data_IF_497009179811
#
_entry.id   IF_497009179811
#
_cell.length_a   1.000
_cell.length_b   1.000
_cell.length_c   1.000
_cell.angle_alpha   90.00
_cell.angle_beta   90.00
_cell.angle_gamma   90.00
#
_symmetry.space_group_name_H-M   'P 1'
#
loop_
_entity.id
_entity.type
_entity.pdbx_description
1 polymer ?
#
# COMPACT_ATOMS: atom_id res chain seq x y z
N UNK A 1 -47.67 -41.60 32.00
CA UNK A 1 -47.56 -40.33 32.10
C UNK A 1 -47.11 -40.34 30.36
N UNK A 2 -47.54 -39.87 29.14
CA UNK A 2 -46.56 -38.72 28.18
C UNK A 2 -45.18 -40.05 27.45
N UNK A 3 -45.18 -40.68 26.41
CA UNK A 3 -46.03 -40.45 25.05
C UNK A 3 -45.24 -39.68 24.33
N UNK A 4 -44.50 -40.61 23.81
CA UNK A 4 -43.70 -40.09 22.52
C UNK A 4 -44.87 -39.96 21.22
N UNK A 5 -43.81 -38.74 19.91
CA UNK A 5 -44.65 -38.83 19.13
C UNK A 5 -43.57 -38.00 18.38
N UNK A 6 -43.38 -38.40 17.32
CA UNK A 6 -42.65 -38.16 16.01
C UNK A 6 -43.22 -37.74 15.49
N UNK A 7 -42.33 -36.68 14.45
CA UNK A 7 -42.63 -36.32 12.64
C UNK A 7 -42.02 -34.75 12.38
N UNK A 8 -41.95 -34.56 11.31
CA UNK A 8 -40.50 -34.70 10.78
C UNK A 8 -39.83 -33.58 10.12
N UNK A 9 -38.37 -33.90 9.81
CA UNK A 9 -37.73 -32.90 9.14
C UNK A 9 -38.16 -31.81 7.81
N UNK A 10 -37.86 -30.99 8.10
CA UNK A 10 -38.03 -29.93 6.80
C UNK A 10 -36.44 -29.13 6.74
N UNK A 11 -35.27 -29.84 6.68
CA UNK A 11 -34.36 -28.91 5.56
C UNK A 11 -34.76 -28.42 4.43
N UNK A 12 -34.51 -27.40 4.96
CA UNK A 12 -34.19 -26.45 3.13
C UNK A 12 -33.89 -24.75 3.60
N UNK A 13 -33.19 -23.81 2.71
CA UNK A 13 -33.06 -23.04 3.01
C UNK A 13 -32.10 -22.11 4.24
N UNK A 14 -30.66 -22.16 4.27
CA UNK A 14 -29.65 -21.23 4.67
C UNK A 14 -29.24 -21.59 5.67
N UNK A 15 -28.24 -22.40 5.63
CA UNK A 15 -27.17 -22.62 7.14
C UNK A 15 -26.65 -21.63 7.73
N UNK A 16 -26.84 -21.18 8.75
CA UNK A 16 -26.24 -20.20 9.93
C UNK A 16 -26.48 -21.35 10.94
N UNK A 17 -25.19 -21.62 11.44
CA UNK A 17 -24.59 -21.99 12.93
C UNK A 17 -23.93 -21.21 13.54
N UNK A 18 -24.08 -20.64 14.87
CA UNK A 18 -23.47 -19.78 15.49
C UNK A 18 -22.29 -20.62 16.45
N UNK A 19 -21.12 -20.07 17.33
CA UNK A 19 -21.16 -19.21 19.00
C UNK A 19 -20.09 -18.78 18.78
N UNK A 20 -19.30 -17.88 19.22
CA UNK A 20 -19.80 -17.51 20.90
C UNK A 20 -19.50 -16.04 21.21
N UNK A 21 -20.29 -15.73 22.28
CA UNK A 21 -19.75 -14.25 22.81
C UNK A 21 -19.13 -13.89 23.38
N UNK A 22 -18.66 -12.67 23.96
CA UNK A 22 -18.22 -11.85 24.79
C UNK A 22 -18.31 -10.17 25.18
N UNK A 23 -18.76 -9.95 25.61
CA UNK A 23 -18.73 -8.37 25.76
C UNK A 23 -20.39 -7.53 25.20
N UNK A 24 -20.85 -7.34 26.39
CA UNK A 24 -22.37 -7.11 26.00
C UNK A 24 -22.77 -5.03 25.33
N UNK A 25 -22.76 -5.57 24.20
CA UNK A 25 -23.51 -4.22 23.24
C UNK A 25 -24.24 -4.54 22.24
N UNK A 26 -25.41 -4.38 21.78
CA UNK A 26 -26.33 -4.69 21.24
C UNK A 26 -26.71 -3.42 20.19
N UNK A 27 -25.67 -3.52 19.39
CA UNK A 27 -26.18 -2.77 18.06
C UNK A 27 -27.39 -3.14 17.18
N UNK A 28 -28.25 -2.33 17.47
CA UNK A 28 -29.27 -2.06 16.39
C UNK A 28 -29.15 -1.77 15.08
N UNK A 29 -28.78 -2.30 14.01
CA UNK A 29 -28.59 -1.82 12.39
C UNK A 29 -29.74 -1.92 12.13
N UNK A 30 -30.68 -0.30 11.94
CA UNK A 30 -31.50 -0.14 11.18
C UNK A 30 -31.39 0.10 9.62
N UNK A 31 -30.98 -0.41 8.63
CA UNK A 31 -31.16 -0.42 7.49
C UNK A 31 -32.41 -1.06 6.75
N UNK A 32 -33.25 -0.67 5.98
CA UNK A 32 -34.14 -1.43 4.51
C UNK A 32 -35.20 -2.08 5.64
N UNK A 33 -36.68 -0.86 5.99
CA UNK A 33 -37.54 -1.02 6.03
C UNK A 33 -38.66 0.06 5.81
N UNK A 34 -38.40 0.72 5.00
CA UNK A 34 -39.73 1.54 4.44
C UNK A 34 -39.73 1.80 2.57
N UNK A 35 -40.39 1.11 2.04
CA UNK A 35 -41.73 1.15 2.26
C UNK A 35 -42.61 -0.41 2.01
N UNK A 36 -42.79 -1.02 3.15
CA UNK A 36 -44.06 -2.11 2.70
C UNK A 36 -45.35 -1.68 3.92
N UNK A 37 -45.12 -1.03 5.07
CA UNK A 37 -46.03 -0.55 5.51
C UNK A 37 -47.36 0.29 4.85
N UNK A 38 -47.50 1.19 4.27
CA UNK A 38 -48.33 2.29 3.75
C UNK A 38 -49.49 1.24 2.95
N UNK A 39 -49.19 -0.14 2.30
CA UNK A 39 -50.31 -0.26 1.77
C UNK A 39 -51.31 -1.86 2.67
N UNK A 40 -51.03 -1.94 3.65
CA UNK A 40 -51.81 -3.17 4.93
C UNK A 40 -52.74 -1.99 5.52
N UNK A 41 -53.07 -0.78 5.49
CA UNK A 41 -53.84 0.03 6.36
C UNK A 41 -55.34 0.09 5.58
N UNK A 42 -55.56 -0.09 4.14
CA UNK A 42 -57.06 -0.06 3.61
C UNK A 42 -57.50 -1.15 3.24
N UNK A 43 -57.47 -2.21 4.02
CA UNK A 43 -58.23 -3.36 3.81
C UNK A 43 -58.80 -4.19 5.20
N UNK A 44 -59.98 -3.27 5.37
CA UNK A 44 -61.21 -3.45 6.45
C UNK A 44 -61.32 -5.61 7.01
N UNK A 45 -61.74 -5.49 8.40
CA UNK A 45 -62.30 -6.97 8.84
C UNK A 45 -62.09 -7.19 10.33
N UNK A 46 -62.36 -7.43 10.50
CA UNK A 46 -62.20 -7.20 12.39
C UNK A 46 -61.72 -8.24 13.25
N UNK A 47 -60.32 -7.95 13.71
CA UNK A 47 -60.13 -8.25 14.79
C UNK A 47 -59.74 -8.07 16.60
N UNK A 48 -60.18 -8.30 17.26
CA UNK A 48 -60.24 -7.72 18.47
C UNK A 48 -58.29 -8.15 18.82
N UNK A 49 -57.57 -6.69 19.02
CA UNK A 49 -56.40 -6.63 20.33
C UNK A 49 -56.44 -5.33 20.75
N UNK A 50 -56.92 -4.52 21.42
CA UNK A 50 -56.64 -3.32 21.33
C UNK A 50 -54.69 -3.23 22.64
N UNK A 51 -53.93 -3.24 21.90
CA UNK A 51 -52.84 -2.65 22.25
C UNK A 51 -52.46 -0.91 22.60
N UNK A 52 -52.33 -0.77 24.00
CA UNK A 52 -52.39 0.65 24.56
C UNK A 52 -51.03 0.91 23.93
N UNK A 53 -50.65 1.91 23.22
CA UNK A 53 -49.21 2.24 23.13
C UNK A 53 -48.98 3.26 24.22
N UNK A 54 -47.91 2.73 24.62
CA UNK A 54 -47.44 3.60 25.87
C UNK A 54 -47.24 5.40 25.37
N UNK A 55 -47.50 6.27 26.45
CA UNK A 55 -47.10 7.43 26.02
C UNK A 55 -45.64 7.90 26.09
N UNK A 56 -44.34 6.92 26.28
CA UNK A 56 -43.11 7.17 26.23
C UNK A 56 -42.92 6.82 24.43
N UNK A 57 -43.92 5.64 23.81
CA UNK A 57 -43.42 5.13 22.85
C UNK A 57 -44.01 6.42 21.33
N UNK A 58 -44.98 7.18 22.11
CA UNK A 58 -46.03 8.34 21.29
C UNK A 58 -44.96 9.34 21.24
N UNK A 59 -44.19 9.71 22.46
CA UNK A 59 -43.11 10.70 22.64
C UNK A 59 -41.66 10.36 21.88
N UNK A 60 -41.36 9.05 21.46
CA UNK A 60 -40.31 8.54 20.57
C UNK A 60 -40.15 8.79 19.20
N UNK A 61 -41.70 8.82 19.09
CA UNK A 61 -42.46 8.61 17.63
C UNK A 61 -42.28 10.34 16.95
N UNK A 62 -43.20 10.88 18.09
CA UNK A 62 -42.82 12.46 17.73
C UNK A 62 -41.22 13.21 17.54
N UNK A 63 -40.51 12.64 18.31
CA UNK A 63 -39.08 13.05 18.45
C UNK A 63 -38.66 12.85 16.73
N UNK A 64 -38.39 11.40 16.42
CA UNK A 64 -38.35 10.84 15.25
C UNK A 64 -38.84 11.62 13.75
N UNK A 65 -39.75 12.06 14.19
CA UNK A 65 -40.61 12.76 13.24
C UNK A 65 -40.22 14.28 13.14
N UNK A 66 -39.53 15.05 14.03
CA UNK A 66 -39.02 16.04 14.18
C UNK A 66 -37.90 16.16 13.85
N UNK A 67 -37.13 15.13 13.83
CA UNK A 67 -35.80 15.11 13.66
C UNK A 67 -35.60 15.05 11.90
N UNK A 68 -36.72 14.37 11.21
CA UNK A 68 -36.70 14.37 9.78
C UNK A 68 -37.53 15.32 9.11
N UNK A 69 -38.41 16.64 9.43
CA UNK A 69 -39.44 17.58 9.19
C UNK A 69 -37.90 18.58 9.12
N UNK A 70 -37.29 18.96 10.25
CA UNK A 70 -36.76 20.24 10.73
C UNK A 70 -35.09 19.68 9.91
N UNK A 71 -35.26 20.05 8.89
CA UNK A 71 -33.68 19.78 8.09
C UNK A 71 -32.83 20.70 8.46
N UNK A 72 -32.02 20.76 10.10
CA UNK A 72 -30.89 21.25 10.39
C UNK A 72 -29.89 20.86 9.88
N UNK A 73 -29.22 21.29 8.86
CA UNK A 73 -28.04 21.01 8.59
C UNK A 73 -26.89 22.10 9.64
N UNK A 74 -26.93 21.13 10.18
CA UNK A 74 -25.29 21.24 11.75
C UNK A 74 -24.37 21.07 10.16
N UNK A 75 -23.70 21.65 9.72
CA UNK A 75 -22.65 21.69 8.74
C UNK A 75 -21.32 22.33 10.06
N UNK A 76 -21.28 21.30 10.55
CA UNK A 76 -19.63 21.20 11.83
C UNK A 76 -18.51 21.30 10.94
N UNK A 77 -18.16 22.20 9.74
CA UNK A 77 -17.15 22.08 9.88
C UNK A 77 -15.87 22.92 10.85
N UNK A 78 -15.59 21.76 12.22
CA UNK A 78 -14.47 21.98 12.04
C UNK A 78 -13.90 21.75 11.30
N UNK A 79 -12.98 22.58 10.97
CA UNK A 79 -11.37 23.00 10.05
C UNK A 79 -10.85 23.13 11.69
N UNK A 80 -10.58 22.00 12.60
CA UNK A 80 -9.62 21.56 13.55
C UNK A 80 -8.05 21.52 12.65
N UNK A 81 -7.65 22.58 12.38
CA UNK A 81 -6.48 22.76 12.23
C UNK A 81 -5.78 21.33 12.88
N UNK A 82 -5.94 20.34 12.88
CA UNK A 82 -5.34 18.69 13.05
C UNK A 82 -3.65 19.26 13.52
N UNK A 83 -3.64 20.06 14.75
CA UNK A 83 -1.78 19.69 15.43
C UNK A 83 -2.12 18.61 15.36
N UNK A 84 -1.17 17.94 14.55
CA UNK A 84 -0.77 16.46 14.90
C UNK A 84 -0.11 16.57 16.11
N UNK A 85 -0.60 15.81 17.09
CA UNK A 85 0.17 16.05 18.68
C UNK A 85 1.73 14.96 17.56
N UNK A 86 2.86 15.94 17.99
CA UNK A 86 3.92 15.21 17.18
C UNK A 86 4.28 14.08 17.96
N UNK A 87 4.13 13.20 17.99
CA UNK A 87 4.70 11.88 18.60
C UNK A 87 5.93 12.05 18.51
N UNK A 88 6.34 11.89 19.45
CA UNK A 88 8.44 12.34 20.06
C UNK A 88 9.44 11.23 19.24
N UNK A 89 8.25 10.11 18.35
CA UNK A 89 8.78 8.87 17.68
C UNK A 89 9.26 9.80 16.56
N UNK A 90 10.65 8.90 16.06
CA UNK A 90 11.12 9.69 14.92
C UNK A 90 10.59 8.54 13.87
N UNK A 91 9.81 8.11 13.94
CA UNK A 91 9.51 6.89 12.63
C UNK A 91 7.94 6.88 12.78
N UNK A 92 7.23 6.75 11.47
CA UNK A 92 6.42 6.32 11.45
C UNK A 92 6.30 5.27 10.01
N UNK A 93 5.49 3.73 10.10
CA UNK A 93 5.36 3.04 9.32
C UNK A 93 4.02 2.89 9.04
N UNK A 94 3.60 3.69 7.69
CA UNK A 94 2.23 3.54 6.94
C UNK A 94 1.89 1.55 6.80
N UNK A 95 0.97 1.42 7.12
CA UNK A 95 0.46 0.03 6.32
C UNK A 95 -0.39 0.05 5.44
N UNK A 96 0.01 -0.48 4.37
CA UNK A 96 -0.68 -0.06 2.83
C UNK A 96 -2.05 -1.36 3.04
N UNK A 97 -3.23 -0.62 2.63
CA UNK A 97 -4.20 -1.73 2.63
C UNK A 97 -5.43 -0.80 1.73
N UNK A 98 -6.06 -1.75 1.21
CA UNK A 98 -6.80 -1.97 -0.16
C UNK A 98 -8.51 -2.10 -0.26
N UNK A 99 -8.72 -3.11 1.29
CA UNK A 99 -10.22 -3.30 1.30
C UNK A 99 -10.45 -3.23 2.92
N UNK A 100 -11.22 -3.00 3.25
CA UNK A 100 -12.43 -2.84 4.56
C UNK A 100 -12.52 -4.52 5.06
N UNK A 101 -11.49 -5.41 4.73
CA UNK A 101 -11.63 -6.54 4.93
C UNK A 101 -10.15 -6.59 5.81
N UNK A 102 -9.35 -5.68 5.53
CA UNK A 102 -7.88 -5.73 5.69
C UNK A 102 -7.77 -5.20 7.19
N UNK A 103 -8.49 -3.69 7.70
CA UNK A 103 -9.06 -3.59 9.04
C UNK A 103 -8.61 -4.22 10.02
N UNK A 104 -9.38 -5.66 10.66
CA UNK A 104 -8.44 -6.53 11.28
C UNK A 104 -7.20 -6.91 11.50
N UNK A 105 -6.18 -6.75 10.69
CA UNK A 105 -4.75 -6.69 10.74
C UNK A 105 -4.51 -5.41 10.48
N UNK A 106 -4.70 -4.36 11.02
CA UNK A 106 -4.03 -3.25 10.91
C UNK A 106 -3.93 -3.05 12.67
N UNK A 107 -2.49 -2.36 12.58
CA UNK A 107 -1.89 -2.18 14.02
C UNK A 107 -2.73 -1.22 14.44
N UNK A 108 -3.20 -0.98 15.62
CA UNK A 108 -3.96 -0.28 16.20
C UNK A 108 -3.67 0.91 17.28
N UNK A 109 -2.58 0.07 18.15
CA UNK A 109 -2.33 0.06 19.56
C UNK A 109 -0.96 0.93 19.42
N UNK A 110 -0.38 1.02 18.78
CA UNK A 110 1.03 2.04 18.20
C UNK A 110 0.92 3.51 17.57
N UNK A 111 1.82 4.47 18.76
CA UNK A 111 2.23 5.45 17.15
C UNK A 111 3.40 5.28 16.56
N UNK A 112 3.72 4.62 15.94
CA UNK A 112 4.43 3.66 15.48
C UNK A 112 3.93 3.53 13.76
N UNK A 113 2.12 2.72 14.14
CA UNK A 113 1.94 2.61 12.90
C UNK A 113 0.95 3.43 12.38
N UNK A 114 0.58 3.72 10.93
CA UNK A 114 -0.57 4.33 10.67
C UNK A 114 -1.17 3.65 9.21
N UNK A 115 -2.21 3.49 9.07
CA UNK A 115 -2.82 2.70 8.29
C UNK A 115 -3.05 3.87 7.11
N UNK A 116 -2.73 3.32 5.74
CA UNK A 116 -2.53 3.91 4.24
C UNK A 116 -3.70 3.32 3.42
N UNK A 117 -4.71 4.21 3.05
CA UNK A 117 -5.90 3.21 2.14
C UNK A 117 -5.42 4.08 0.78
N UNK A 118 -5.79 2.71 0.03
CA UNK A 118 -5.37 2.92 -0.99
C UNK A 118 -6.65 2.75 -2.06
N UNK A 119 -7.57 2.38 -1.65
CA UNK A 119 -9.22 2.05 -2.65
C UNK A 119 -9.81 2.98 -2.35
N UNK A 120 -10.62 3.09 -3.50
CA UNK A 120 -12.07 4.16 -2.59
C UNK A 120 -13.30 3.19 -1.77
N UNK A 121 -13.74 4.58 -1.19
CA UNK A 121 -14.55 3.93 0.11
C UNK A 121 -13.88 3.01 1.30
N UNK A 122 -12.61 2.62 1.18
CA UNK A 122 -11.95 1.70 2.32
C UNK A 122 -11.40 2.41 3.12
N UNK A 123 -11.83 3.78 3.60
CA UNK A 123 -11.12 4.27 4.46
C UNK A 123 -11.45 3.51 5.32
N UNK A 124 -10.58 3.86 6.89
CA UNK A 124 -11.41 2.61 8.23
C UNK A 124 -12.09 4.30 8.86
N UNK A 125 -13.34 4.02 9.00
CA UNK A 125 -13.77 4.69 9.74
C UNK A 125 -13.61 5.42 11.12
N UNK A 126 -13.44 6.35 11.86
CA UNK A 126 -12.94 7.00 13.30
C UNK A 126 -11.07 6.64 13.17
N UNK A 127 -10.48 6.33 12.31
CA UNK A 127 -9.24 6.17 12.57
C UNK A 127 -8.51 7.34 12.41
N UNK A 128 -7.19 7.33 12.25
CA UNK A 128 -6.07 8.50 11.78
C UNK A 128 -5.47 7.92 10.39
N UNK A 129 -5.84 7.23 9.71
CA UNK A 129 -5.42 6.43 8.71
C UNK A 129 -5.25 7.52 7.62
N UNK A 130 -4.20 7.97 6.78
CA UNK A 130 -3.84 8.75 5.68
C UNK A 130 -4.75 7.88 4.41
N UNK A 131 -5.61 8.56 3.76
CA UNK A 131 -6.22 8.02 2.34
C UNK A 131 -5.40 8.84 1.80
N UNK A 132 -4.59 7.31 0.74
CA UNK A 132 -3.76 7.82 -0.79
C UNK A 132 -4.69 8.34 -1.75
N UNK A 133 -6.08 7.55 -1.66
CA UNK A 133 -6.79 7.96 -3.48
C UNK A 133 -7.28 9.41 -3.72
N UNK A 134 -7.49 10.36 -2.94
CA UNK A 134 -7.31 11.94 -3.51
C UNK A 134 -5.83 12.41 -3.73
N UNK A 135 -4.46 11.80 -2.86
CA UNK A 135 -3.43 12.44 -3.00
C UNK A 135 -2.75 12.40 -4.35
N UNK A 136 -3.00 11.70 -5.56
CA UNK A 136 -2.44 11.35 -6.73
C UNK A 136 -3.47 11.68 -8.14
N UNK A 137 -3.50 11.56 -9.13
CA UNK A 137 -4.62 11.57 -9.76
C UNK A 137 -4.31 10.09 -10.43
N UNK A 138 -3.06 9.38 -10.42
CA UNK A 138 -2.74 8.08 -10.83
C UNK A 138 -3.50 6.91 -9.93
N UNK A 139 -3.53 7.08 -8.90
CA UNK A 139 -4.61 6.32 -7.42
C UNK A 139 -5.92 5.90 -7.76
N UNK A 140 -6.73 6.71 -8.71
CA UNK A 140 -7.78 6.40 -9.27
C UNK A 140 -8.30 5.97 -10.57
N UNK A 141 -7.10 5.03 -10.80
CA UNK A 141 -6.93 4.36 -12.32
C UNK A 141 -6.91 3.39 -12.37
N UNK A 142 -7.77 2.50 -12.46
CA UNK A 142 -7.62 0.98 -12.37
C UNK A 142 -6.80 0.06 -12.95
N UNK A 143 -6.50 0.97 -14.17
CA UNK A 143 -4.90 0.09 -14.65
C UNK A 143 -3.74 0.09 -14.12
N UNK A 144 -3.53 1.40 -13.57
CA UNK A 144 -2.08 1.66 -12.67
C UNK A 144 -2.12 0.74 -11.33
N UNK A 145 -3.63 0.76 -10.50
CA UNK A 145 -3.68 0.58 -9.32
C UNK A 145 -3.38 -0.69 -8.90
N UNK A 146 -3.94 -1.82 -9.85
CA UNK A 146 -2.59 -3.32 -9.67
C UNK A 146 -1.22 -3.06 -10.29
N UNK A 147 -1.27 -2.57 -11.78
CA UNK A 147 0.36 -2.81 -12.36
C UNK A 147 1.33 -1.99 -11.43
N UNK A 148 1.54 -1.00 -10.63
CA UNK A 148 2.26 -0.25 -9.57
C UNK A 148 1.51 -0.42 -8.17
N UNK A 149 0.74 -1.56 -7.89
CA UNK A 149 0.81 -2.25 -6.42
C UNK A 149 0.36 -1.17 -5.30
N UNK A 150 1.17 -1.38 -4.39
CA UNK A 150 1.48 -0.28 -3.28
C UNK A 150 2.62 0.70 -2.95
N UNK A 151 2.98 1.04 -4.66
CA UNK A 151 4.12 2.08 -5.14
C UNK A 151 2.33 3.48 -5.78
N UNK A 152 1.76 3.33 -5.48
CA UNK A 152 0.66 4.46 -5.55
C UNK A 152 0.47 5.11 -4.08
N UNK A 153 0.78 4.57 -2.81
CA UNK A 153 0.68 4.44 -1.84
C UNK A 153 2.21 5.55 -0.69
N UNK A 154 3.58 4.77 -2.23
CA UNK A 154 4.57 5.25 -1.33
C UNK A 154 5.06 6.50 -2.02
N UNK A 155 4.19 6.86 -3.51
CA UNK A 155 4.85 7.93 -4.35
C UNK A 155 3.53 9.12 -3.68
N UNK A 156 2.72 8.98 -3.37
CA UNK A 156 1.29 10.05 -2.40
C UNK A 156 1.65 10.19 -0.85
N UNK A 157 2.63 9.48 -0.46
CA UNK A 157 3.55 9.91 1.23
C UNK A 157 4.69 10.76 0.67
N UNK A 158 5.61 10.32 -0.10
CA UNK A 158 6.85 11.17 -1.11
C UNK A 158 6.07 12.48 -1.69
N UNK A 159 5.15 12.45 -2.46
CA UNK A 159 5.02 14.06 -2.96
C UNK A 159 4.61 14.68 -1.72
N UNK A 160 3.90 14.48 -0.85
CA UNK A 160 3.14 15.42 0.31
C UNK A 160 3.92 15.14 1.83
N UNK A 161 5.41 14.25 1.66
CA UNK A 161 5.73 14.31 2.46
C UNK A 161 5.82 15.52 3.95
N UNK A 162 5.99 16.62 3.54
CA UNK A 162 6.34 18.03 3.91
C UNK A 162 5.20 18.11 5.03
N UNK A 163 4.05 17.81 4.16
CA UNK A 163 2.52 18.13 4.69
C UNK A 163 2.41 17.21 5.55
N UNK A 164 2.45 15.77 5.36
CA UNK A 164 1.48 15.04 5.41
C UNK A 164 2.52 13.75 6.49
N UNK A 165 3.59 14.09 6.31
CA UNK A 165 4.68 13.06 7.10
C UNK A 165 5.58 14.11 7.66
N UNK A 166 5.45 14.25 9.05
CA UNK A 166 6.53 15.57 9.92
C UNK A 166 7.69 14.87 10.24
N UNK A 167 8.21 13.59 10.41
CA UNK A 167 8.84 12.53 10.69
C UNK A 167 10.12 12.49 9.93
N UNK A 168 11.22 12.32 10.80
CA UNK A 168 12.39 12.51 10.36
C UNK A 168 12.72 10.94 9.41
N UNK A 169 11.52 9.96 9.64
CA UNK A 169 11.95 8.35 9.08
C UNK A 169 10.57 8.15 8.99
N UNK A 170 10.30 7.36 8.11
CA UNK A 170 9.09 6.75 7.18
C UNK A 170 9.73 4.97 6.91
N UNK A 171 8.55 4.35 7.11
CA UNK A 171 8.58 3.10 6.85
C UNK A 171 7.26 2.98 6.14
N UNK A 172 7.07 1.50 5.26
CA UNK A 172 6.12 1.22 4.92
C UNK A 172 6.38 -0.41 5.10
N UNK A 173 4.93 -0.77 5.35
CA UNK A 173 4.48 -1.97 5.23
C UNK A 173 3.12 -2.74 4.59
N UNK A 174 2.73 -3.94 4.68
CA UNK A 174 1.76 -4.33 3.80
C UNK A 174 1.12 -4.90 4.82
N UNK A 175 -0.51 -4.92 4.95
CA UNK A 175 -1.40 -5.30 5.94
C UNK A 175 -1.65 -6.52 5.89
N UNK A 176 -0.92 -7.17 4.60
CA UNK A 176 -0.40 -8.99 4.48
C UNK A 176 0.64 -9.10 6.05
N UNK A 177 1.28 -8.11 6.42
CA UNK A 177 2.23 -8.49 6.83
C UNK A 177 2.53 -9.76 8.45
N UNK A 178 1.19 -9.28 9.30
CA UNK A 178 0.59 -10.27 10.25
C UNK A 178 0.26 -11.44 9.50
N UNK A 179 -0.44 -11.49 8.46
CA UNK A 179 -0.60 -12.98 8.17
C UNK A 179 0.13 -13.51 7.55
N UNK A 180 1.09 -13.08 6.82
CA UNK A 180 2.61 -13.40 6.22
C UNK A 180 3.63 -13.86 7.25
N UNK A 181 3.47 -13.51 8.31
CA UNK A 181 4.80 -13.72 9.94
C UNK A 181 5.82 -12.46 9.47
N UNK A 182 5.44 -12.21 8.53
CA UNK A 182 6.71 -10.41 8.54
C UNK A 182 6.06 -9.24 9.70
N UNK A 183 5.08 -9.28 10.27
CA UNK A 183 4.93 -7.90 10.69
C UNK A 183 6.88 -8.00 11.97
N UNK A 184 7.25 -6.98 11.86
CA UNK A 184 7.60 -6.37 13.07
C UNK A 184 7.05 -6.59 14.62
N UNK A 185 7.89 -7.33 15.50
CA UNK A 185 7.46 -7.46 16.98
C UNK A 185 7.62 -6.90 18.10
N UNK A 186 7.39 -6.49 18.97
CA UNK A 186 7.55 -5.33 19.62
C UNK A 186 8.85 -4.90 19.83
N UNK A 187 9.92 -6.00 20.23
CA UNK A 187 11.03 -6.08 20.49
C UNK A 187 11.68 -5.97 19.32
N UNK A 188 11.56 -5.88 17.58
CA UNK A 188 12.48 -5.43 16.81
C UNK A 188 11.92 -4.60 16.33
N UNK A 189 10.45 -3.61 16.77
CA UNK A 189 10.41 -2.25 16.69
C UNK A 189 11.00 -1.79 17.67
N UNK A 190 11.61 -1.82 18.96
CA UNK A 190 12.54 -1.54 19.57
C UNK A 190 13.70 -0.78 19.51
N UNK A 191 14.31 -1.97 18.86
CA UNK A 191 15.65 -2.47 17.88
C UNK A 191 15.72 -1.20 17.03
N UNK A 192 14.80 -1.36 16.25
CA UNK A 192 14.80 -0.11 15.28
C UNK A 192 14.68 1.35 15.22
N UNK A 193 13.83 1.16 16.70
CA UNK A 193 13.38 3.09 16.99
C UNK A 193 14.68 3.11 18.29
N UNK A 194 16.01 2.86 18.74
CA UNK A 194 16.95 2.70 18.91
C UNK A 194 18.10 3.16 17.84
N UNK A 195 17.97 2.09 17.34
CA UNK A 195 19.14 2.36 16.08
C UNK A 195 19.31 3.79 15.37
N UNK A 196 17.60 4.01 14.78
CA UNK A 196 16.93 5.53 14.21
C UNK A 196 17.51 6.58 14.95
N UNK A 197 17.31 6.67 16.64
CA UNK A 197 17.27 7.43 16.91
C UNK A 197 19.09 7.95 17.89
N UNK A 198 19.74 6.52 17.47
CA UNK A 198 21.03 6.76 18.02
C UNK A 198 22.09 6.78 16.51
N UNK A 199 21.34 7.09 15.91
CA UNK A 199 21.85 7.00 14.17
C UNK A 199 22.70 6.13 14.02
N UNK A 200 23.06 5.09 14.17
CA UNK A 200 23.37 3.79 14.14
C UNK A 200 24.57 3.86 12.64
N UNK A 201 23.27 3.44 11.77
CA UNK A 201 23.79 3.64 10.43
C UNK A 201 23.64 4.51 9.49
N UNK A 202 23.10 6.13 10.13
CA UNK A 202 23.36 6.74 9.12
C UNK A 202 22.08 6.75 8.08
N UNK A 203 22.26 7.47 6.58
CA UNK A 203 21.36 7.34 5.63
C UNK A 203 21.38 6.24 5.52
N UNK A 204 20.11 4.73 5.95
CA UNK A 204 20.30 3.42 5.57
C UNK A 204 19.10 3.33 5.11
N UNK A 205 18.61 2.28 4.52
CA UNK A 205 17.59 1.49 4.33
C UNK A 205 17.89 0.42 5.20
N UNK A 206 16.72 0.46 6.10
CA UNK A 206 15.89 -1.17 6.97
C UNK A 206 15.13 -1.85 6.23
N UNK A 207 15.09 -3.21 6.45
CA UNK A 207 14.14 -3.52 5.91
C UNK A 207 13.98 -5.35 6.74
N UNK A 208 12.79 -5.74 6.34
CA UNK A 208 12.46 -7.16 6.58
C UNK A 208 11.90 -8.34 6.48
N UNK A 209 11.72 -7.57 4.85
CA UNK A 209 11.67 -9.14 4.21
C UNK A 209 12.82 -9.16 3.35
N UNK A 210 12.87 -10.72 3.40
CA UNK A 210 14.34 -11.27 2.40
C UNK A 210 14.18 -12.06 1.47
N UNK A 211 13.46 -12.54 0.99
CA UNK A 211 12.48 -13.73 -0.33
C UNK A 211 10.98 -13.39 -0.72
N UNK A 212 9.86 -12.92 0.12
CA UNK A 212 8.85 -12.78 -0.07
C UNK A 212 7.97 -13.77 0.78
N UNK A 213 8.82 -15.12 1.04
CA UNK A 213 8.25 -15.93 1.44
C UNK A 213 9.31 -16.67 2.85
N UNK A 214 8.49 -16.69 3.83
CA UNK A 214 9.29 -17.65 5.28
C UNK A 214 10.18 -18.15 5.10
N UNK A 215 11.69 -17.48 5.11
CA UNK A 215 12.88 -18.47 5.22
C UNK A 215 13.53 -19.03 3.61
N UNK A 216 12.80 -17.98 2.69
CA UNK A 216 13.30 -17.80 1.70
C UNK A 216 14.40 -17.18 1.45
N UNK A 217 15.66 -16.88 0.93
CA UNK A 217 16.60 -15.90 0.69
C UNK A 217 16.82 -15.87 -0.60
N UNK A 218 17.05 -14.66 -1.20
CA UNK A 218 17.43 -14.04 -2.70
C UNK A 218 18.98 -14.03 -2.69
N UNK A 219 19.27 -14.87 -3.08
CA UNK A 219 21.48 -14.61 -3.01
C UNK A 219 21.45 -13.95 -4.70
N UNK A 220 20.91 -14.43 -5.46
CA UNK A 220 21.05 -14.03 -6.97
C UNK A 220 20.00 -12.87 -7.27
N UNK A 221 19.86 -11.54 -7.60
CA UNK A 221 18.96 -10.70 -7.38
C UNK A 221 18.35 -11.18 -9.10
N UNK A 222 18.97 -11.40 -10.37
CA UNK A 222 19.10 -11.07 -11.27
C UNK A 222 18.22 -12.84 -11.94
N UNK A 223 18.92 -13.05 -11.30
CA UNK A 223 18.59 -15.03 -11.30
C UNK A 223 17.10 -15.01 -10.78
N UNK A 224 16.69 -14.64 -9.49
CA UNK A 224 15.75 -14.48 -9.13
C UNK A 224 14.26 -14.16 -9.93
N UNK A 225 14.80 -13.00 -10.06
CA UNK A 225 14.17 -12.26 -10.89
C UNK A 225 13.51 -12.59 -12.23
N UNK A 226 14.52 -13.23 -13.20
CA UNK A 226 14.46 -13.96 -14.00
C UNK A 226 13.10 -15.01 -14.14
N UNK A 227 13.33 -15.44 -12.75
CA UNK A 227 12.61 -16.38 -12.14
C UNK A 227 11.10 -16.52 -11.98
N UNK A 228 11.00 -15.05 -11.68
CA UNK A 228 9.45 -15.06 -11.27
C UNK A 228 9.14 -14.38 -12.33
N UNK A 229 9.72 -13.96 -12.95
CA UNK A 229 9.52 -12.96 -14.47
C UNK A 229 9.95 -13.04 -15.36
N UNK A 230 9.88 -13.51 -16.73
CA UNK A 230 10.50 -13.80 -17.65
C UNK A 230 11.25 -12.31 -18.57
N UNK A 231 12.27 -12.17 -18.66
CA UNK A 231 13.18 -11.13 -19.29
C UNK A 231 13.75 -9.53 -18.09
N UNK A 232 13.34 -9.86 -17.19
CA UNK A 232 12.63 -9.31 -16.01
C UNK A 232 14.67 -8.02 -15.96
N UNK A 233 15.62 -9.16 -16.16
CA UNK A 233 16.74 -8.45 -15.96
C UNK A 233 17.14 -7.53 -17.13
N UNK A 234 16.25 -8.20 -18.38
CA UNK A 234 16.32 -7.35 -19.32
C UNK A 234 16.11 -5.58 -19.69
N UNK A 235 14.19 -6.23 -18.46
CA UNK A 235 13.52 -4.85 -18.14
C UNK A 235 14.10 -3.73 -17.28
N UNK A 236 15.10 -4.04 -16.19
CA UNK A 236 15.70 -2.99 -15.92
C UNK A 236 17.14 -2.57 -16.31
N UNK A 237 17.56 -3.12 -17.24
CA UNK A 237 18.80 -2.86 -18.42
C UNK A 237 17.94 -1.57 -18.95
N UNK A 238 16.73 -1.86 -20.14
CA UNK A 238 15.95 -0.52 -20.77
C UNK A 238 15.60 0.13 -19.84
N UNK A 239 14.89 -0.24 -19.00
CA UNK A 239 14.50 0.89 -17.59
C UNK A 239 15.84 2.04 -17.44
N UNK A 240 17.01 2.04 -16.83
CA UNK A 240 17.89 1.87 -16.37
C UNK A 240 18.45 2.69 -17.53
N UNK A 241 18.61 2.15 -18.46
CA UNK A 241 19.02 3.41 -19.92
C UNK A 241 18.56 4.50 -20.01
N UNK A 242 16.90 3.94 -20.38
CA UNK A 242 15.86 5.13 -20.58
C UNK A 242 16.22 6.18 -19.41
N UNK A 243 16.30 6.09 -18.17
CA UNK A 243 16.26 7.16 -17.32
C UNK A 243 17.34 7.71 -17.17
N UNK A 244 18.67 7.02 -17.05
CA UNK A 244 20.43 7.50 -16.66
C UNK A 244 20.98 7.51 -17.85
N UNK A 245 20.73 6.70 -18.89
CA UNK A 245 21.59 6.86 -20.02
C UNK A 245 21.01 7.91 -21.64
N UNK A 246 19.80 7.93 -21.59
CA UNK A 246 19.12 8.90 -22.92
C UNK A 246 19.99 9.77 -23.38
N UNK A 247 20.18 10.53 -21.98
CA UNK A 247 21.13 12.17 -22.25
C UNK A 247 22.91 11.89 -22.11
N UNK A 248 23.13 10.60 -22.22
CA UNK A 248 25.13 10.22 -21.63
C UNK A 248 25.17 10.94 -22.92
N UNK A 249 26.36 10.94 -23.19
CA UNK A 249 27.17 11.42 -23.96
C UNK A 249 27.63 9.89 -25.04
N UNK A 250 28.04 9.34 -24.07
CA UNK A 250 28.05 7.71 -24.21
C UNK A 250 27.02 6.90 -23.72
N UNK A 251 25.97 6.34 -24.80
CA UNK A 251 24.32 5.40 -24.27
C UNK A 251 24.91 3.91 -24.59
N UNK A 252 26.12 3.64 -24.98
CA UNK A 252 26.73 2.30 -24.56
C UNK A 252 27.53 2.22 -23.39
N UNK A 253 27.67 2.83 -22.56
CA UNK A 253 28.09 2.77 -21.20
C UNK A 253 26.99 2.52 -20.27
N UNK A 254 25.44 2.47 -20.53
CA UNK A 254 24.79 1.92 -20.08
C UNK A 254 24.44 0.65 -20.56
N UNK A 255 25.67 -0.46 -20.82
CA UNK A 255 24.59 -1.54 -21.34
C UNK A 255 24.83 -2.50 -20.37
N UNK A 256 23.30 -3.24 -20.43
CA UNK A 256 23.23 -4.42 -19.06
C UNK A 256 22.04 -3.88 -18.07
N UNK A 257 21.79 -4.67 -16.57
CA UNK A 257 21.03 -4.11 -15.62
C UNK A 257 22.02 -3.10 -14.64
N UNK A 258 21.63 -2.54 -14.26
CA UNK A 258 22.79 -2.07 -12.89
C UNK A 258 23.09 -3.70 -11.94
N UNK A 259 24.43 -3.37 -11.68
CA UNK A 259 25.37 -4.89 -11.21
C UNK A 259 25.01 -4.91 -9.71
N UNK A 260 24.22 -6.46 -9.40
CA UNK A 260 24.01 -6.85 -7.86
C UNK A 260 24.70 -7.87 -7.64
N UNK A 261 25.52 -7.64 -6.34
CA UNK A 261 25.65 -8.97 -6.22
C UNK A 261 25.41 -10.21 -6.17
N UNK A 262 26.42 -11.26 -5.91
CA UNK A 262 25.82 -12.93 -5.78
C UNK A 262 26.60 -13.62 -4.34
N UNK A 263 26.76 -11.97 -3.29
CA UNK A 263 27.58 -12.33 -1.97
C UNK A 263 26.95 -13.10 -0.80
N UNK A 264 25.84 -13.87 -0.95
CA UNK A 264 25.38 -14.44 -0.07
C UNK A 264 24.43 -13.59 1.05
N UNK A 265 24.10 -12.21 0.48
CA UNK A 265 23.73 -11.11 1.48
C UNK A 265 22.46 -11.45 0.53
N UNK A 266 21.23 -10.53 1.53
CA UNK A 266 19.84 -10.68 1.09
C UNK A 266 19.16 -9.30 0.67
N UNK A 267 18.16 -8.84 0.05
CA UNK A 267 17.40 -7.94 0.03
C UNK A 267 16.30 -7.63 0.36
N UNK A 268 15.64 -6.08 0.24
CA UNK A 268 14.58 -5.74 0.65
C UNK A 268 13.80 -6.59 -0.73
N UNK A 269 12.33 -7.14 0.15
CA UNK A 269 11.49 -7.74 -0.74
C UNK A 269 10.20 -6.56 -0.61
N UNK A 270 9.26 -6.68 -1.24
CA UNK A 270 7.80 -5.80 -1.13
C UNK A 270 7.90 -4.49 -0.69
N UNK A 271 7.21 -3.94 0.08
CA UNK A 271 6.67 -2.59 1.00
C UNK A 271 6.98 -2.88 2.14
N UNK A 272 8.41 -3.59 2.40
CA UNK A 272 8.60 -4.00 4.11
C UNK A 272 9.91 -2.76 4.09
N UNK A 273 9.86 -1.94 4.35
CA UNK A 273 11.28 -1.36 4.57
C UNK A 273 11.00 0.22 5.43
N UNK A 274 12.24 0.67 5.82
CA UNK A 274 12.24 1.82 6.62
C UNK A 274 13.86 2.87 5.99
N UNK A 275 13.34 4.25 5.41
CA UNK A 275 14.06 5.31 5.27
C UNK A 275 14.31 6.41 5.77
N UNK A 276 15.24 7.04 5.88
CA UNK A 276 14.57 8.89 6.23
C UNK A 276 14.14 9.38 4.88
N UNK A 277 13.64 10.29 5.62
CA UNK A 277 11.91 11.29 4.71
C UNK A 277 12.65 11.59 3.44
N UNK A 278 13.88 12.38 3.65
CA UNK A 278 14.47 13.04 2.55
C UNK A 278 15.21 11.80 1.51
N UNK A 279 15.66 10.91 1.77
CA UNK A 279 15.75 9.82 0.80
C UNK A 279 14.73 8.97 0.55
N UNK A 280 13.48 8.81 1.08
CA UNK A 280 12.16 8.68 0.51
C UNK A 280 11.46 9.27 -0.82
N UNK A 281 12.23 10.87 -0.76
CA UNK A 281 11.77 11.63 -1.73
C UNK A 281 12.77 11.63 -2.77
N UNK A 282 14.27 11.01 -2.25
CA UNK A 282 14.78 10.82 -3.80
C UNK A 282 14.50 9.70 -4.38
N UNK A 283 14.31 8.91 -3.70
CA UNK A 283 13.89 7.44 -4.00
C UNK A 283 12.39 7.14 -4.83
N UNK A 284 11.70 8.06 -4.53
CA UNK A 284 10.54 8.43 -5.38
C UNK A 284 10.45 9.07 -6.60
N UNK A 285 11.34 10.10 -6.93
CA UNK A 285 11.92 10.83 -7.68
C UNK A 285 12.45 9.94 -8.92
N UNK A 286 13.08 8.60 -8.41
CA UNK A 286 13.60 7.71 -9.26
C UNK A 286 12.45 6.60 -9.76
N UNK A 287 11.77 5.94 -8.64
CA UNK A 287 10.62 5.19 -8.96
C UNK A 287 9.58 5.88 -9.89
N UNK A 288 9.15 7.46 -10.15
CA UNK A 288 8.43 7.70 -10.85
C UNK A 288 9.01 7.76 -12.21
N UNK A 289 10.34 8.17 -12.79
CA UNK A 289 10.99 8.24 -13.81
C UNK A 289 10.77 6.77 -13.96
N UNK A 290 11.16 5.42 -13.31
CA UNK A 290 11.22 4.14 -13.93
C UNK A 290 9.43 3.46 -14.75
N UNK A 291 8.61 4.45 -13.52
CA UNK A 291 7.16 4.24 -14.10
C UNK A 291 7.37 4.75 -15.45
N UNK A 292 7.60 5.71 -16.28
CA UNK A 292 7.38 6.68 -17.11
C UNK A 292 8.02 5.97 -18.16
N UNK A 293 8.94 5.52 -18.03
CA UNK A 293 10.48 4.68 -18.71
C UNK A 293 9.69 3.03 -19.40
N UNK A 294 8.98 2.78 -18.36
CA UNK A 294 8.43 1.60 -18.18
C UNK A 294 7.15 1.26 -19.32
N UNK A 295 6.32 2.60 -19.11
CA UNK A 295 5.24 3.01 -19.66
C UNK A 295 5.68 3.45 -21.14
N UNK A 296 6.37 4.50 -21.38
CA UNK A 296 7.17 4.57 -22.44
C UNK A 296 7.27 3.51 -23.76
N UNK A 297 7.98 2.33 -23.04
CA UNK A 297 8.73 0.97 -23.40
C UNK A 297 7.31 0.10 -24.02
N UNK A 298 6.38 -0.37 -22.69
CA UNK A 298 5.75 -1.23 -22.84
C UNK A 298 4.04 -0.87 -22.37
N UNK A 299 3.67 0.09 -22.97
CA UNK A 299 2.24 0.66 -22.04
C UNK A 299 1.46 0.46 -23.70
N UNK A 300 1.75 0.17 -25.16
CA UNK A 300 1.08 0.18 -26.08
C UNK A 300 0.33 -1.37 -26.18
N UNK A 301 1.90 -2.24 -26.11
CA UNK A 301 1.76 -3.87 -26.29
C UNK A 301 0.89 -4.39 -24.74
N UNK A 302 1.17 -3.89 -23.79
CA UNK A 302 0.49 -4.10 -22.62
C UNK A 302 -0.83 -4.20 -22.89
N UNK A 303 -1.50 -2.42 -22.64
CA UNK A 303 -2.74 -2.15 -22.22
C UNK A 303 -3.52 -2.44 -24.03
N UNK A 304 -3.21 -2.52 -25.05
CA UNK A 304 -3.90 -2.34 -26.20
C UNK A 304 -3.81 -3.60 -27.20
N UNK A 305 -2.55 -4.02 -26.63
CA UNK A 305 -2.06 -5.21 -27.33
C UNK A 305 -2.20 -6.73 -26.50
N UNK A 306 -2.75 -6.43 -25.02
CA UNK A 306 -2.61 -7.82 -24.27
C UNK A 306 -1.20 -8.43 -23.93
N UNK A 307 -0.35 -8.56 -24.55
CA UNK A 307 0.92 -8.42 -24.39
C UNK A 307 1.81 -7.96 -23.22
N UNK A 308 2.49 -8.80 -22.33
CA UNK A 308 3.10 -8.35 -20.92
C UNK A 308 4.92 -9.11 -21.07
N UNK A 309 5.58 -8.07 -21.84
CA UNK A 309 7.12 -9.11 -21.22
C UNK A 309 7.84 -9.85 -20.82
N UNK A 310 6.98 -9.56 -19.22
CA UNK A 310 7.25 -10.15 -18.06
C UNK A 310 6.64 -11.13 -17.47
N UNK A 311 4.97 -11.48 -17.97
CA UNK A 311 4.34 -12.29 -18.12
C UNK A 311 4.41 -13.65 -19.29
N UNK A 312 5.01 -14.73 -18.15
CA UNK A 312 5.16 -15.96 -18.94
C UNK A 312 4.35 -17.45 -18.30
N UNK A 313 3.24 -16.90 -17.50
CA UNK A 313 2.24 -17.66 -17.37
C UNK A 313 2.91 -19.33 -16.33
N UNK A 314 3.53 -19.02 -16.10
CA UNK A 314 4.59 -20.25 -14.76
C UNK A 314 4.53 -19.42 -13.07
N UNK A 315 5.42 -20.48 -12.60
CA UNK A 315 5.66 -19.86 -11.28
C UNK A 315 4.06 -20.05 -9.88
N UNK A 316 2.89 -20.64 -11.06
CA UNK A 316 2.16 -21.03 -10.11
C UNK A 316 1.10 -19.86 -9.79
N UNK A 317 1.23 -18.90 -10.95
CA UNK A 317 0.30 -17.22 -11.33
C UNK A 317 0.20 -17.42 -12.62
N UNK A 318 -1.07 -17.72 -13.02
CA UNK A 318 -1.82 -17.07 -14.25
C UNK A 318 -1.20 -15.96 -14.50
N UNK A 319 -1.01 -15.94 -16.30
CA UNK A 319 -0.07 -14.94 -17.39
C UNK A 319 -0.78 -13.44 -16.77
N UNK A 320 -2.37 -13.70 -16.91
CA UNK A 320 -3.33 -12.55 -16.37
C UNK A 320 -2.68 -12.13 -15.41
N UNK A 321 -2.35 -12.46 -14.24
CA UNK A 321 -2.27 -11.91 -12.82
C UNK A 321 -1.05 -10.83 -12.87
N UNK A 322 0.30 -11.99 -13.51
CA UNK A 322 1.35 -11.76 -13.80
C UNK A 322 1.39 -10.37 -14.53
N UNK A 323 0.72 -10.36 -15.75
CA UNK A 323 0.64 -9.08 -16.57
C UNK A 323 0.03 -7.62 -15.68
N UNK A 324 -1.13 -8.23 -14.84
CA UNK A 324 -1.64 -7.08 -14.41
C UNK A 324 -0.73 -6.51 -12.94
N UNK A 325 0.20 -6.89 -12.72
CA UNK A 325 1.20 -7.03 -11.58
C UNK A 325 2.65 -6.39 -11.77
N UNK A 326 3.25 -6.59 -13.25
CA UNK A 326 4.61 -7.01 -13.96
C UNK A 326 5.16 -5.52 -13.52
N UNK A 327 4.80 -4.30 -13.56
CA UNK A 327 5.49 -3.29 -13.12
C UNK A 327 5.93 -3.03 -11.92
N UNK A 328 4.78 -3.49 -10.82
CA UNK A 328 4.78 -4.04 -9.12
C UNK A 328 6.32 -4.37 -8.80
N UNK A 329 6.62 -5.79 -9.45
CA UNK A 329 7.67 -6.73 -9.49
C UNK A 329 8.76 -5.64 -9.70
N UNK A 330 9.22 -5.04 -10.69
CA UNK A 330 10.56 -4.33 -11.12
C UNK A 330 9.81 -2.83 -9.82
N UNK A 331 9.16 -2.63 -9.88
CA UNK A 331 9.27 -1.10 -8.27
C UNK A 331 9.51 -1.81 -7.39
N UNK A 332 9.80 -3.25 -6.84
CA UNK A 332 9.54 -3.76 -5.30
C UNK A 332 11.34 -4.06 -5.48
N UNK A 333 11.83 -4.38 -6.72
CA UNK A 333 12.57 -4.42 -6.47
C UNK A 333 14.17 -3.33 -6.81
N UNK A 334 13.42 -2.38 -7.20
CA UNK A 334 14.16 -1.05 -7.72
C UNK A 334 14.71 0.05 -6.63
N UNK A 335 14.26 -0.40 -5.02
CA UNK A 335 14.97 0.48 -3.83
C UNK A 335 16.42 -0.40 -3.83
N UNK A 336 16.09 -1.43 -4.09
CA UNK A 336 17.82 -2.53 -3.75
C UNK A 336 18.37 -1.77 -5.02
N UNK A 337 18.82 -1.78 -6.17
CA UNK A 337 19.43 -1.15 -6.95
C UNK A 337 19.63 0.39 -6.49
N UNK A 338 18.41 1.12 -6.09
CA UNK A 338 18.84 2.76 -5.47
C UNK A 338 20.06 2.23 -4.55
N UNK A 339 19.53 2.18 -3.60
CA UNK A 339 20.03 2.01 -2.36
C UNK A 339 22.04 1.46 -2.54
N UNK A 340 21.71 0.14 -3.17
CA UNK A 340 23.22 -0.34 -3.63
C UNK A 340 23.75 0.42 -4.64
N UNK A 341 24.13 1.51 -5.30
CA UNK A 341 24.51 2.22 -5.98
C UNK A 341 24.44 3.54 -5.61
N UNK A 342 23.60 3.81 -4.84
CA UNK A 342 23.68 5.43 -4.20
C UNK A 342 24.63 5.15 -2.70
N UNK A 343 25.23 3.99 -2.39
CA UNK A 343 26.38 4.26 -1.66
C UNK A 343 25.13 3.99 -0.04
N UNK A 344 24.40 3.77 0.04
CA UNK A 344 23.33 3.49 1.26
C UNK A 344 23.48 2.12 1.83
N UNK A 345 23.72 2.33 3.12
CA UNK A 345 23.66 0.88 4.00
C UNK A 345 22.44 0.00 4.08
N UNK A 346 22.55 -0.96 3.81
CA UNK A 346 21.59 -1.64 3.75
C UNK A 346 20.89 -2.85 4.95
N UNK A 347 20.37 -2.28 5.46
CA UNK A 347 20.52 -3.56 6.55
C UNK A 347 19.08 -4.20 7.07
N UNK A 348 19.27 -5.17 7.25
CA UNK A 348 18.44 -6.42 7.35
C UNK A 348 18.35 -6.38 8.97
N UNK A 349 16.66 -6.26 9.37
CA UNK A 349 16.38 -6.84 10.87
C UNK A 349 15.27 -7.55 10.42
N UNK A 350 16.07 -8.56 11.44
CA UNK A 350 14.81 -9.87 11.56
C UNK A 350 13.41 -9.11 12.75
N UNK A 351 12.28 -9.51 11.67
CA UNK A 351 11.34 -9.29 12.56
C UNK A 351 10.67 -9.51 14.05
N UNK A 352 11.18 -11.03 14.12
CA UNK A 352 11.36 -11.32 15.61
C UNK A 352 11.89 -10.81 16.74
N UNK A 353 13.21 -10.88 16.57
CA UNK A 353 14.59 -10.54 17.19
C UNK A 353 15.01 -9.06 17.39
N UNK A 354 14.56 -8.50 16.54
CA UNK A 354 14.77 -7.02 16.46
C UNK A 354 16.78 -7.20 15.94
N UNK A 355 17.87 -8.32 15.40
CA UNK A 355 18.77 -8.13 15.22
C UNK A 355 18.75 -7.70 13.82
N UNK A 356 20.05 -6.93 13.79
CA UNK A 356 20.52 -6.22 12.56
C UNK A 356 21.50 -6.37 12.03
N UNK A 357 21.74 -6.60 10.56
CA UNK A 357 23.06 -6.99 10.26
C UNK A 357 23.24 -6.43 8.73
N UNK A 358 24.03 -5.75 8.08
CA UNK A 358 24.42 -5.04 7.45
C UNK A 358 24.52 -6.02 5.99
N UNK A 359 23.51 -6.02 4.96
CA UNK A 359 23.74 -7.02 4.09
C UNK A 359 24.50 -6.09 2.31
N UNK A 360 25.49 -6.25 1.61
CA UNK A 360 26.19 -6.22 0.98
C UNK A 360 27.11 -5.08 1.49
N UNK A 361 28.46 -5.36 2.18
CA UNK A 361 28.95 -4.37 2.89
C UNK A 361 29.38 -3.35 1.86
N UNK A 362 29.28 -1.79 2.28
CA UNK A 362 29.84 -0.84 1.07
C UNK A 362 31.25 -1.42 0.46
N UNK A 363 32.00 -1.75 1.21
CA UNK A 363 33.77 -1.91 0.96
C UNK A 363 33.60 -3.25 -0.45
N UNK A 364 32.53 -3.96 -0.48
CA UNK A 364 32.67 -4.99 -1.38
C UNK A 364 32.06 -4.40 -2.32
N UNK A 365 30.94 -3.86 -2.75
CA UNK A 365 30.17 -3.03 -4.04
C UNK A 365 30.94 -3.26 -5.14
N UNK A 366 30.29 -3.45 -6.01
CA UNK A 366 30.65 -3.03 -7.22
C UNK A 366 29.58 -1.83 -7.99
N UNK A 367 30.14 -0.80 -7.41
CA UNK A 367 28.89 0.41 -7.55
C UNK A 367 28.72 0.85 -8.88
N UNK A 368 27.82 1.21 -9.36
CA UNK A 368 27.53 2.33 -10.94
C UNK A 368 27.89 3.35 -10.28
N UNK A 369 28.60 4.10 -9.81
CA UNK A 369 29.10 5.36 -9.13
C UNK A 369 28.71 6.83 -9.48
N UNK A 370 29.06 6.54 -11.19
CA UNK A 370 29.32 7.11 -12.15
C UNK A 370 27.77 7.66 -12.55
N UNK A 371 26.68 6.93 -12.34
CA UNK A 371 25.42 7.44 -12.60
C UNK A 371 24.60 7.66 -11.46
N UNK A 372 24.98 6.97 -10.36
CA UNK A 372 24.10 6.43 -8.67
C UNK A 372 24.37 7.85 -8.26
N UNK A 373 25.97 8.55 -8.03
CA UNK A 373 26.31 9.74 -7.22
C UNK A 373 25.59 11.12 -7.18
N UNK A 374 25.53 11.67 -6.61
CA UNK A 374 25.02 13.07 -7.28
C UNK A 374 26.89 13.75 -7.71
N UNK A 375 26.74 15.13 -8.40
CA UNK A 375 25.34 15.16 -8.81
C UNK A 375 24.58 14.61 -10.35
N UNK A 376 25.24 13.97 -10.57
CA UNK A 376 25.12 13.11 -11.75
C UNK A 376 23.64 12.30 -12.02
N UNK A 377 23.24 11.43 -10.87
CA UNK A 377 21.60 11.08 -10.19
C UNK A 377 20.75 12.20 -10.74
N UNK A 378 21.02 12.75 -10.04
CA UNK A 378 20.33 14.13 -9.65
C UNK A 378 19.47 15.20 -11.13
N UNK A 379 20.99 15.07 -12.08
CA UNK A 379 20.94 15.68 -13.28
C UNK A 379 20.10 14.90 -14.38
N UNK A 380 20.66 13.72 -13.91
CA UNK A 380 19.96 12.58 -14.98
C UNK A 380 18.20 12.74 -15.14
N UNK A 381 17.81 12.69 -13.18
CA UNK A 381 15.92 12.50 -13.24
C UNK A 381 15.57 13.86 -13.85
N UNK A 382 16.51 15.34 -13.86
CA UNK A 382 15.99 16.55 -14.18
C UNK A 382 15.80 16.18 -15.76
N UNK A 383 16.85 15.86 -16.25
CA UNK A 383 16.69 15.80 -17.61
C UNK A 383 15.75 14.88 -18.66
N UNK A 384 15.55 13.97 -17.50
CA UNK A 384 14.30 12.55 -17.92
C UNK A 384 13.14 13.38 -17.50
N UNK A 385 12.66 14.07 -16.71
CA UNK A 385 11.39 14.59 -16.02
C UNK A 385 11.44 16.13 -17.09
N UNK A 386 12.31 16.60 -17.11
CA UNK A 386 12.05 17.53 -18.64
C UNK A 386 11.52 17.32 -20.24
N UNK A 387 12.46 16.22 -20.42
CA UNK A 387 12.27 15.61 -22.04
C UNK A 387 10.71 14.89 -21.80
N UNK A 388 10.20 14.40 -21.21
CA UNK A 388 8.65 13.48 -20.82
C UNK A 388 8.13 14.81 -20.69
N UNK A 389 8.11 15.72 -20.04
CA UNK A 389 7.40 17.16 -19.81
C UNK A 389 7.37 17.95 -21.03
N UNK A 390 8.02 18.34 -21.86
CA UNK A 390 8.37 18.34 -23.42
C UNK A 390 7.35 17.24 -24.51
N UNK A 391 7.35 16.08 -24.17
CA UNK A 391 6.93 15.11 -25.35
C UNK A 391 5.79 14.24 -24.37
N UNK A 392 4.90 14.16 -25.80
CA UNK A 392 2.94 14.27 -25.23
C UNK A 392 2.68 12.96 -24.84
N UNK A 393 3.18 11.59 -24.97
CA UNK A 393 2.83 10.64 -24.20
C UNK A 393 3.74 10.52 -22.87
N UNK A 394 4.49 10.95 -22.33
CA UNK A 394 5.13 10.83 -20.78
C UNK A 394 4.88 11.35 -20.08
N UNK A 395 4.25 13.09 -20.49
CA UNK A 395 3.73 14.24 -20.27
C UNK A 395 2.78 13.83 -19.09
N UNK A 396 1.47 13.15 -19.87
CA UNK A 396 0.32 12.79 -18.98
C UNK A 396 0.60 11.64 -18.15
N UNK A 397 1.53 10.92 -17.92
CA UNK A 397 1.70 10.01 -17.18
C UNK A 397 2.26 11.19 -15.87
N UNK A 398 3.71 11.76 -16.38
CA UNK A 398 4.17 12.09 -15.06
C UNK A 398 3.37 13.26 -14.30
N UNK A 399 2.25 13.64 -15.47
CA UNK A 399 1.23 14.79 -14.60
C UNK A 399 0.60 14.07 -13.24
N UNK A 400 0.17 12.69 -13.82
CA UNK A 400 -0.55 12.15 -12.98
C UNK A 400 -0.06 11.54 -11.79
N UNK A 401 1.19 11.42 -11.69
CA UNK A 401 2.17 10.90 -10.85
C UNK A 401 2.75 12.20 -9.92
N UNK A 402 1.77 13.47 -10.80
CA UNK A 402 2.98 14.59 -9.46
C UNK A 402 1.26 15.64 -8.94
N UNK A 403 0.18 15.48 -9.78
CA UNK A 403 -0.82 15.98 -9.64
C UNK A 403 -1.94 15.95 -8.37
N UNK A 404 -2.51 16.15 -7.68
CA UNK A 404 -3.46 15.84 -6.89
C UNK A 404 -4.61 15.29 -7.50
N UNK A 405 -5.36 14.87 -7.00
CA UNK A 405 -6.48 14.04 -7.54
C UNK A 405 -7.97 14.72 -7.13
#
# INVERSE_FOLDING_TARGET
>A
MAGSAVFPKLEHFWGGRMVEQHGGVMHYFCSSFVPLVVKKLNSGGPSRHKRTVSHRQRIFILLLTLCTVVGLHFSWTSQESVSLSVSKEPLLIYQQYHSVGAHSHLYNSTFLYRGLNQAEGCLRPSSRDLDAVPLLKINTDSYYQNLICEYTGILAVAAHARALHPRPWVGFQSWRAAQKGFALQPRAEASLLSAISSRAHGDALYFWSDGGFPGEHISDFYGHCNFIHEHCSRVFADVTKEVLGRHAADPAAYSGAPPMPVDGGTYAFMSYFVLPTESLVEYARFAKAAIVALDDSYYYPHKDGGFCIMAHGGGGADAAYESSHCYCYILERLINVWAYHTGRRMIYVDATTGNMEEQHALSNRTMWMQWFQPPHFEESLEKFETFHNENGNGRNLLRRLSEQG
#
